data_IF_267556073012
#
_entry.id   IF_267556073012
#
_cell.length_a   1.000
_cell.length_b   1.000
_cell.length_c   1.000
_cell.angle_alpha   90.00
_cell.angle_beta   90.00
_cell.angle_gamma   90.00
#
_symmetry.space_group_name_H-M   'P 1'
#
loop_
_entity.id
_entity.type
_entity.pdbx_description
1 polymer ?
#
# COMPACT_ATOMS: atom_id res chain seq x y z
N UNK A 1 -57.76 34.47 17.83
CA UNK A 1 -57.38 32.68 18.01
C UNK A 1 -56.43 31.70 16.65
N UNK A 2 -56.53 32.26 15.55
CA UNK A 2 -55.98 31.60 14.73
C UNK A 2 -54.19 32.07 14.35
N UNK A 3 -54.38 33.24 15.15
CA UNK A 3 -52.76 33.45 14.90
C UNK A 3 -52.18 32.67 15.83
N UNK A 4 -52.42 32.21 16.89
CA UNK A 4 -51.45 31.10 17.51
C UNK A 4 -51.04 29.91 16.96
N UNK A 5 -51.75 29.49 15.87
CA UNK A 5 -51.69 28.30 15.28
C UNK A 5 -50.73 28.32 14.29
N UNK A 6 -50.75 29.51 13.12
CA UNK A 6 -50.11 29.38 12.29
C UNK A 6 -48.51 29.21 12.70
N UNK A 7 -47.87 29.82 13.59
CA UNK A 7 -46.43 29.52 13.55
C UNK A 7 -46.31 28.36 14.16
N UNK A 8 -46.91 27.23 14.30
CA UNK A 8 -46.38 26.06 14.74
C UNK A 8 -46.10 25.02 13.76
N UNK A 9 -46.94 25.30 12.65
CA UNK A 9 -46.62 24.69 11.17
C UNK A 9 -45.48 25.28 10.64
N UNK A 10 -44.99 26.16 10.34
CA UNK A 10 -43.64 26.54 9.98
C UNK A 10 -42.37 26.35 10.89
N UNK A 11 -42.96 26.41 11.91
CA UNK A 11 -42.03 25.67 13.09
C UNK A 11 -41.68 24.48 13.24
N UNK A 12 -42.62 23.69 13.01
CA UNK A 12 -42.39 22.23 13.02
C UNK A 12 -41.64 21.55 11.35
N UNK A 13 -42.46 22.33 10.28
CA UNK A 13 -41.50 22.06 9.20
C UNK A 13 -39.97 22.41 9.09
N UNK A 14 -39.77 23.54 9.95
CA UNK A 14 -38.14 24.07 10.13
C UNK A 14 -37.15 22.76 10.88
N UNK A 15 -38.11 22.61 11.65
CA UNK A 15 -37.84 21.50 12.64
C UNK A 15 -37.26 20.20 12.09
N UNK A 16 -38.07 20.17 11.43
CA UNK A 16 -37.95 18.89 10.48
C UNK A 16 -36.84 18.70 9.37
N UNK A 17 -37.07 19.70 8.87
CA UNK A 17 -36.02 20.05 7.71
C UNK A 17 -34.57 19.91 8.67
N UNK A 18 -34.52 20.93 9.39
CA UNK A 18 -33.05 20.78 10.45
C UNK A 18 -32.73 19.17 10.85
N UNK A 19 -33.59 18.34 11.22
CA UNK A 19 -33.45 16.91 11.32
C UNK A 19 -32.96 16.25 10.40
N UNK A 20 -33.29 16.54 9.48
CA UNK A 20 -33.20 15.95 7.99
C UNK A 20 -31.53 16.10 7.75
N UNK A 21 -31.41 17.22 7.52
CA UNK A 21 -29.89 17.87 7.15
C UNK A 21 -29.05 17.64 8.08
N UNK A 22 -29.18 17.24 9.71
CA UNK A 22 -28.45 16.87 10.59
C UNK A 22 -27.97 15.29 10.06
N UNK A 23 -28.82 14.27 10.30
CA UNK A 23 -28.77 13.13 10.00
C UNK A 23 -27.95 12.78 8.81
N UNK A 24 -28.06 13.82 7.70
CA UNK A 24 -26.80 13.35 6.24
C UNK A 24 -25.32 13.61 6.62
N UNK A 25 -24.92 14.17 8.23
CA UNK A 25 -23.73 14.37 7.92
C UNK A 25 -23.19 12.96 9.08
N UNK A 26 -23.66 12.28 9.40
CA UNK A 26 -23.06 10.63 9.56
C UNK A 26 -22.49 9.86 8.42
N UNK A 27 -21.20 10.54 8.10
CA UNK A 27 -20.60 9.97 7.15
C UNK A 27 -20.24 8.15 7.48
N UNK A 28 -20.67 7.32 6.98
CA UNK A 28 -19.94 5.83 7.53
C UNK A 28 -18.85 6.04 6.66
N UNK A 29 -17.86 6.18 8.03
CA UNK A 29 -16.41 6.56 7.49
C UNK A 29 -15.62 5.79 6.55
N UNK A 30 -14.65 6.59 5.85
CA UNK A 30 -14.23 6.81 4.52
C UNK A 30 -13.99 4.68 4.44
N UNK A 31 -14.06 4.20 3.62
CA UNK A 31 -13.98 2.83 2.77
C UNK A 31 -12.24 2.57 3.08
N UNK A 32 -11.66 2.38 4.15
CA UNK A 32 -10.15 2.34 3.89
C UNK A 32 -9.83 0.76 3.24
N UNK A 33 -9.32 0.49 1.91
CA UNK A 33 -8.34 -0.65 1.15
C UNK A 33 -7.28 -0.66 1.71
N UNK A 34 -6.90 -1.90 1.31
CA UNK A 34 -5.25 -2.50 1.38
C UNK A 34 -4.71 -1.79 0.26
N UNK A 35 -3.57 -1.32 0.68
CA UNK A 35 -2.55 -0.23 -0.49
C UNK A 35 -1.35 -1.50 -0.68
N UNK A 36 -1.13 -2.06 -1.88
CA UNK A 36 0.60 -2.59 -1.86
C UNK A 36 1.23 -2.07 -2.90
N UNK A 37 2.00 -1.73 -2.89
CA UNK A 37 3.18 -1.25 -3.62
C UNK A 37 4.51 -1.95 -3.91
N UNK A 38 4.87 -1.82 -4.86
CA UNK A 38 6.49 -2.21 -5.39
C UNK A 38 6.26 -3.58 -5.57
N UNK A 39 7.26 -4.20 -5.86
CA UNK A 39 8.12 -5.41 -6.28
C UNK A 39 7.52 -6.84 -5.24
N UNK A 40 6.79 -7.61 -5.62
CA UNK A 40 6.25 -8.82 -4.70
C UNK A 40 7.44 -9.73 -5.00
N UNK A 41 8.47 -10.22 -4.02
CA UNK A 41 9.10 -11.40 -4.26
C UNK A 41 9.10 -12.27 -3.29
N UNK A 42 8.61 -13.54 -3.87
CA UNK A 42 8.87 -14.90 -2.85
C UNK A 42 10.28 -14.65 -2.58
N UNK A 43 9.80 -15.65 -1.18
CA UNK A 43 11.24 -16.48 -0.87
C UNK A 43 11.93 -17.67 -1.73
N UNK A 44 10.76 -18.06 -2.56
CA UNK A 44 11.28 -19.48 -3.19
C UNK A 44 12.05 -18.44 -4.67
N UNK A 45 10.95 -17.53 -5.23
CA UNK A 45 12.63 -17.21 -5.97
C UNK A 45 13.94 -16.58 -5.63
N UNK A 46 14.13 -16.34 -4.27
CA UNK A 46 15.50 -15.63 -3.54
C UNK A 46 15.88 -16.60 -3.41
N UNK A 47 15.59 -18.33 -3.53
CA UNK A 47 16.33 -19.30 -3.32
C UNK A 47 16.67 -19.86 -4.54
N UNK A 48 16.37 -19.21 -5.59
CA UNK A 48 16.72 -19.77 -7.02
C UNK A 48 18.17 -19.19 -7.57
N UNK A 49 17.98 -17.84 -6.90
CA UNK A 49 19.63 -17.40 -7.08
C UNK A 49 20.58 -17.65 -6.87
N UNK A 50 21.87 -17.98 -8.01
CA UNK A 50 22.94 -18.48 -7.52
C UNK A 50 23.82 -17.51 -8.42
N UNK A 51 25.39 -17.42 -8.30
CA UNK A 51 26.71 -17.12 -8.66
C UNK A 51 26.29 -16.52 -10.00
N UNK A 52 26.01 -17.76 -10.29
CA UNK A 52 26.61 -18.19 -11.70
C UNK A 52 25.64 -17.16 -12.82
N UNK A 53 24.28 -16.79 -12.23
CA UNK A 53 23.33 -15.69 -12.82
C UNK A 53 24.34 -14.42 -13.18
N UNK A 54 23.12 -13.79 -14.58
CA UNK A 54 23.51 -12.48 -15.04
C UNK A 54 22.57 -11.33 -14.24
N UNK A 55 23.08 -10.19 -14.22
CA UNK A 55 22.27 -9.57 -13.92
C UNK A 55 20.98 -9.63 -14.42
N UNK A 56 20.82 -10.02 -16.13
CA UNK A 56 19.45 -10.06 -16.94
C UNK A 56 18.70 -11.11 -15.85
N UNK A 57 19.60 -12.21 -15.44
CA UNK A 57 19.01 -12.99 -15.40
C UNK A 57 17.41 -12.90 -14.03
N UNK A 58 18.76 -12.17 -12.93
CA UNK A 58 17.99 -11.98 -11.86
C UNK A 58 16.55 -10.98 -12.22
N UNK A 59 17.00 -10.17 -13.16
CA UNK A 59 15.88 -9.38 -13.18
C UNK A 59 14.34 -9.98 -14.23
N UNK A 60 14.67 -11.11 -14.62
CA UNK A 60 13.74 -11.92 -15.53
C UNK A 60 13.00 -12.64 -14.08
N UNK A 61 14.09 -13.22 -13.12
CA UNK A 61 13.39 -13.93 -11.71
C UNK A 61 12.82 -12.91 -10.75
N UNK A 62 13.22 -11.79 -10.46
CA UNK A 62 12.57 -10.81 -9.61
C UNK A 62 12.00 -9.64 -10.07
N UNK A 63 11.99 -9.57 -11.38
CA UNK A 63 11.19 -8.31 -11.97
C UNK A 63 12.52 -6.87 -12.02
N UNK A 64 11.99 -6.23 -12.50
CA UNK A 64 12.79 -4.90 -12.49
C UNK A 64 13.11 -4.22 -11.08
N UNK A 65 14.22 -3.65 -10.63
CA UNK A 65 14.36 -3.40 -9.20
C UNK A 65 13.43 -1.85 -8.59
N UNK A 66 13.13 -1.52 -7.69
CA UNK A 66 12.54 -0.20 -7.10
C UNK A 66 13.38 1.13 -7.89
N UNK A 67 14.59 0.86 -7.32
CA UNK A 67 15.67 1.94 -7.00
C UNK A 67 17.03 1.58 -7.50
N UNK A 68 17.95 2.04 -8.27
CA UNK A 68 18.96 1.58 -8.63
C UNK A 68 19.54 2.80 -8.61
N UNK A 69 21.06 2.90 -7.94
CA UNK A 69 21.74 3.73 -7.82
C UNK A 69 22.40 4.23 -8.99
N UNK A 70 22.65 5.15 -9.81
CA UNK A 70 23.13 5.79 -10.67
C UNK A 70 24.73 5.54 -10.33
N UNK A 71 25.27 6.29 -8.95
CA UNK A 71 26.43 6.41 -8.80
C UNK A 71 27.34 4.82 -8.88
N UNK A 72 26.52 4.14 -8.11
CA UNK A 72 26.79 2.52 -7.77
C UNK A 72 25.94 2.05 -7.85
N UNK A 73 26.46 1.08 -9.29
CA UNK A 73 24.88 0.34 -9.50
C UNK A 73 25.45 -1.41 -9.35
N UNK A 74 26.30 -1.59 -7.83
CA UNK A 74 26.53 -2.91 -7.55
C UNK A 74 25.30 -3.17 -6.91
N UNK A 75 24.85 -2.42 -6.12
CA UNK A 75 23.36 -2.86 -5.66
C UNK A 75 21.45 -2.40 -6.67
N UNK A 76 21.44 -2.96 -6.12
CA UNK A 76 19.50 -3.11 -6.55
C UNK A 76 18.73 -3.08 -5.53
N UNK A 77 18.03 -2.68 -5.96
CA UNK A 77 17.21 -2.49 -4.17
C UNK A 77 15.76 -3.04 -4.75
N UNK A 78 15.17 -3.91 -4.10
CA UNK A 78 13.48 -4.51 -4.52
C UNK A 78 12.95 -3.93 -3.09
N UNK A 79 11.96 -3.29 -3.19
CA UNK A 79 11.24 -2.39 -1.85
C UNK A 79 9.49 -2.84 -2.17
N UNK A 80 8.84 -3.18 -1.32
CA UNK A 80 7.62 -3.60 -1.30
C UNK A 80 7.46 -2.94 0.37
N UNK A 81 6.00 -2.63 -0.19
CA UNK A 81 5.16 -2.07 0.89
C UNK A 81 3.43 -2.44 0.73
N UNK A 82 3.58 -2.54 1.96
CA UNK A 82 1.83 -3.30 2.27
C UNK A 82 1.28 -2.53 3.24
N UNK A 83 -0.13 -1.86 3.32
CA UNK A 83 -0.90 -1.21 4.16
C UNK A 83 -2.23 -1.87 4.15
N UNK A 84 -2.79 -2.55 5.58
CA UNK A 84 -3.68 -2.78 5.71
C UNK A 84 -4.74 -1.58 6.36
N UNK A 85 -5.55 -1.63 5.38
CA UNK A 85 -6.50 -1.04 5.68
C UNK A 85 -6.45 0.89 6.71
N UNK A 86 -5.63 1.14 6.29
CA UNK A 86 -5.56 2.26 7.36
C UNK A 86 -4.32 2.24 8.62
N UNK A 87 -4.08 0.93 8.49
CA UNK A 87 -2.88 0.23 9.50
C UNK A 87 -1.83 1.20 9.40
N UNK A 88 -0.63 0.18 9.99
CA UNK A 88 0.91 0.35 9.90
C UNK A 88 1.42 0.18 8.38
N UNK A 89 1.93 0.80 7.83
CA UNK A 89 2.74 0.21 6.71
C UNK A 89 3.83 -0.35 7.00
N UNK A 90 3.89 -1.82 6.08
CA UNK A 90 4.59 -2.53 6.30
C UNK A 90 6.04 -2.92 5.30
N UNK A 91 7.04 -2.78 5.81
CA UNK A 91 7.98 -2.78 4.11
C UNK A 91 8.54 -4.17 4.33
N UNK A 92 8.82 -4.67 3.12
CA UNK A 92 9.99 -5.70 3.13
C UNK A 92 11.32 -5.10 1.67
N UNK A 93 12.37 -5.34 2.18
CA UNK A 93 13.27 -4.61 1.63
C UNK A 93 14.34 -5.79 1.11
N UNK A 94 14.37 -5.70 -0.06
CA UNK A 94 15.52 -6.96 -0.74
C UNK A 94 16.83 -5.86 -1.64
N UNK A 95 17.94 -6.71 -0.75
CA UNK A 95 19.16 -5.55 -1.69
C UNK A 95 20.28 -6.57 -2.29
N UNK A 96 20.16 -6.86 -3.68
CA UNK A 96 20.64 -7.61 -4.33
C UNK A 96 22.27 -6.85 -5.01
N UNK A 97 23.18 -7.64 -4.53
CA UNK A 97 24.67 -7.07 -5.11
C UNK A 97 25.13 -8.29 -6.00
N UNK A 98 25.91 -7.09 -7.02
CA UNK A 98 26.38 -7.77 -7.95
C UNK A 98 27.93 -7.50 -8.33
N UNK A 99 29.01 -8.21 -8.67
CA UNK A 99 29.91 -8.18 -9.13
C UNK A 99 29.95 -7.85 -11.10
N UNK A 100 30.00 -6.89 -11.43
CA UNK A 100 29.72 -6.21 -12.31
C UNK A 100 28.66 -6.68 -12.57
N UNK A 101 28.28 -7.47 -14.04
CA UNK A 101 26.77 -8.23 -14.07
C UNK A 101 26.50 -9.11 -14.02
N UNK A 102 27.28 -10.21 -12.70
CA UNK A 102 27.19 -11.53 -11.97
C UNK A 102 26.38 -11.14 -10.68
N UNK A 103 25.72 -11.96 -10.05
CA UNK A 103 25.62 -12.04 -9.20
C UNK A 103 25.78 -12.16 -8.49
N UNK A 104 26.12 -11.91 -7.00
CA UNK A 104 27.16 -12.36 -5.38
C UNK A 104 26.55 -12.76 -4.30
N UNK A 105 25.61 -11.32 -4.16
CA UNK A 105 24.82 -11.91 -2.68
C UNK A 105 23.51 -10.94 -2.86
N UNK A 106 22.59 -11.38 -1.60
CA UNK A 106 21.27 -10.43 -1.67
C UNK A 106 20.97 -10.81 0.33
N UNK A 107 20.72 -9.02 0.86
CA UNK A 107 20.45 -9.21 1.99
C UNK A 107 18.67 -9.03 1.55
N UNK A 108 17.77 -9.70 2.53
CA UNK A 108 16.70 -9.97 3.01
C UNK A 108 15.53 -9.55 4.13
N UNK A 109 15.15 -8.22 3.94
CA UNK A 109 14.15 -8.49 5.06
C UNK A 109 12.91 -8.81 4.58
N UNK A 110 12.19 -9.49 5.00
CA UNK A 110 10.87 -9.83 4.44
C UNK A 110 10.08 -10.08 5.50
N UNK A 111 8.34 -9.87 4.76
CA UNK A 111 7.82 -9.92 5.97
C UNK A 111 7.17 -10.97 6.39
N UNK A 112 7.02 -11.69 7.76
CA UNK A 112 6.60 -13.10 7.94
C UNK A 112 5.39 -13.52 7.31
N UNK A 113 4.23 -12.53 7.15
CA UNK A 113 3.49 -13.24 6.27
C UNK A 113 3.19 -12.30 4.92
N UNK A 114 3.24 -12.86 3.84
CA UNK A 114 2.42 -12.33 2.96
C UNK A 114 1.79 -12.19 2.93
N UNK A 115 0.95 -10.96 2.57
CA UNK A 115 -0.81 -10.88 2.86
C UNK A 115 -1.39 -11.92 1.66
N UNK A 116 -2.06 -12.09 2.11
CA UNK A 116 -3.54 -13.00 0.89
C UNK A 116 -3.97 -11.75 0.58
N UNK A 117 -4.49 -11.60 -0.35
CA UNK A 117 -5.65 -10.57 -1.24
C UNK A 117 -6.67 -11.45 -0.65
#
# INVERSE_FOLDING_TARGET
>A
MQKLAAPLKPLCLLALTAVLTLSGCVFPGVYKINVQQGNIVDQENLEQLNTDMSRRQVHALLGSPAVINPVDNSKEYYVYTFQRAGGDIRKQQIIVYYDGNQYSHHEASLLDETPAY
#
